data_IF_637787230364
#
_entry.id   IF_637787230364
#
_cell.length_a   1.000
_cell.length_b   1.000
_cell.length_c   1.000
_cell.angle_alpha   90.00
_cell.angle_beta   90.00
_cell.angle_gamma   90.00
#
_symmetry.space_group_name_H-M   'P 1'
#
loop_
_entity.id
_entity.type
_entity.pdbx_description
1 polymer ?
#
# COMPACT_ATOMS: atom_id res chain seq x y z
N UNK A 1 45.11 0.91 10.95
CA UNK A 1 44.84 -0.46 11.17
C UNK A 1 43.93 -0.44 9.85
N UNK A 2 45.00 -1.34 9.27
CA UNK A 2 43.97 -1.95 8.53
C UNK A 2 42.85 -3.30 8.46
N UNK A 3 41.69 -3.20 8.50
CA UNK A 3 40.30 -3.85 8.40
C UNK A 3 40.88 -5.14 8.33
N UNK A 4 40.24 -6.61 8.80
CA UNK A 4 40.62 -7.35 8.47
C UNK A 4 39.95 -8.08 6.88
N UNK A 5 40.13 -8.70 5.86
CA UNK A 5 39.55 -9.01 4.77
C UNK A 5 38.07 -9.18 5.08
N UNK A 6 38.02 -10.20 6.08
CA UNK A 6 36.36 -10.64 6.53
C UNK A 6 35.87 -9.78 7.11
N UNK A 7 36.00 -8.47 7.95
CA UNK A 7 35.32 -7.48 8.47
C UNK A 7 34.98 -6.84 6.83
N UNK A 8 35.67 -6.38 6.36
CA UNK A 8 35.36 -5.64 4.57
C UNK A 8 33.77 -6.29 4.23
N UNK A 9 34.15 -7.63 3.94
CA UNK A 9 33.18 -8.61 3.04
C UNK A 9 32.12 -8.40 4.04
N UNK A 10 31.86 -8.32 5.43
CA UNK A 10 30.88 -8.50 5.99
C UNK A 10 30.38 -6.76 6.24
N UNK A 11 31.19 -5.81 6.12
CA UNK A 11 30.55 -4.33 6.11
C UNK A 11 30.11 -4.40 4.60
N UNK A 12 30.76 -4.65 3.87
CA UNK A 12 30.04 -4.44 2.11
C UNK A 12 28.20 -5.48 2.04
N UNK A 13 28.25 -6.82 2.69
CA UNK A 13 26.93 -7.07 2.59
C UNK A 13 25.77 -6.61 3.88
N UNK A 14 26.42 -6.01 5.16
CA UNK A 14 25.47 -4.89 5.99
C UNK A 14 25.03 -3.71 4.92
N UNK A 15 25.88 -3.06 4.27
CA UNK A 15 25.68 -1.60 3.14
C UNK A 15 24.32 -2.11 2.29
N UNK A 16 24.81 -3.42 1.22
CA UNK A 16 23.67 -4.43 0.48
C UNK A 16 22.85 -4.38 0.96
N UNK A 17 22.32 -5.14 2.28
CA UNK A 17 21.07 -5.02 3.01
C UNK A 17 20.20 -4.33 3.62
N UNK A 18 21.45 -3.19 4.22
CA UNK A 18 20.65 -1.51 4.20
C UNK A 18 20.10 -1.44 3.34
N UNK A 19 20.62 -1.07 2.04
CA UNK A 19 20.19 -0.35 0.67
C UNK A 19 18.68 -1.23 0.14
N UNK A 20 18.65 -2.59 0.43
CA UNK A 20 17.71 -3.47 0.15
C UNK A 20 16.45 -2.55 1.04
N UNK A 21 17.07 -2.89 2.45
CA UNK A 21 15.62 -2.66 3.45
C UNK A 21 14.78 -1.24 2.86
N UNK A 22 15.80 0.12 2.90
CA UNK A 22 15.71 1.16 2.57
C UNK A 22 14.74 1.42 1.24
N UNK A 23 15.04 0.45 0.26
CA UNK A 23 14.28 0.16 -1.18
C UNK A 23 12.97 -0.38 -0.74
N UNK A 24 12.47 -1.42 -0.07
CA UNK A 24 11.45 -2.08 0.44
C UNK A 24 10.38 -1.53 1.27
N UNK A 25 10.95 -0.26 2.05
CA UNK A 25 10.38 0.54 2.83
C UNK A 25 9.65 1.52 1.73
N UNK A 26 10.67 1.99 1.02
CA UNK A 26 9.85 3.05 0.09
C UNK A 26 9.35 2.09 -0.72
N UNK A 27 9.07 0.94 -1.38
CA UNK A 27 7.70 0.92 -2.26
C UNK A 27 6.58 0.32 -1.48
N UNK A 28 7.10 -0.22 0.23
CA UNK A 28 5.63 0.12 0.77
C UNK A 28 4.84 0.75 0.83
N UNK A 29 5.46 2.21 1.52
CA UNK A 29 4.91 3.17 1.21
C UNK A 29 4.41 4.00 0.07
N UNK A 30 4.69 3.85 -0.96
CA UNK A 30 4.64 4.15 -2.30
C UNK A 30 3.32 3.49 -2.18
N UNK A 31 3.45 1.99 -2.08
CA UNK A 31 2.17 1.48 -2.48
C UNK A 31 0.68 1.84 -1.59
N UNK A 32 1.40 1.92 -0.86
CA UNK A 32 -0.06 2.42 0.53
C UNK A 32 -0.53 3.78 0.14
N UNK A 33 0.70 4.72 -0.76
CA UNK A 33 0.38 6.46 -0.80
C UNK A 33 -1.04 5.99 -2.08
N UNK A 34 -0.76 5.34 -3.05
CA UNK A 34 -1.06 4.63 -4.04
C UNK A 34 -2.71 4.40 -4.17
N UNK A 35 -2.49 3.56 -3.26
CA UNK A 35 -3.67 2.93 -2.78
C UNK A 35 -4.89 3.81 -2.02
N UNK A 36 -4.39 5.14 -0.82
CA UNK A 36 -5.07 5.92 -0.68
C UNK A 36 -5.13 6.97 -1.57
N UNK A 37 -4.65 7.25 -2.20
CA UNK A 37 -4.77 8.37 -2.87
C UNK A 37 -6.05 8.10 -4.32
N UNK A 38 -6.43 6.72 -5.15
CA UNK A 38 -6.98 6.36 -5.63
C UNK A 38 -8.57 6.51 -5.03
N UNK A 39 -8.59 6.00 -3.29
CA UNK A 39 -9.87 5.99 -3.12
C UNK A 39 -10.05 7.95 -2.87
N UNK A 40 -9.44 8.69 -2.41
CA UNK A 40 -9.50 9.91 -2.25
C UNK A 40 -9.86 10.62 -3.66
N UNK A 41 -9.26 10.14 -4.36
CA UNK A 41 -9.90 10.87 -5.88
C UNK A 41 -10.99 10.06 -6.64
N UNK A 42 -11.31 8.92 -6.34
CA UNK A 42 -12.49 8.71 -6.73
C UNK A 42 -14.03 8.88 -5.99
N UNK A 43 -13.50 8.75 -4.27
CA UNK A 43 -14.60 10.20 -3.87
C UNK A 43 -14.72 11.60 -4.10
N UNK A 44 -13.47 12.32 -4.08
CA UNK A 44 -14.04 13.38 -5.25
C UNK A 44 -14.69 14.09 -6.63
N UNK A 45 -14.40 12.95 -7.32
CA UNK A 45 -14.85 12.87 -8.26
C UNK A 45 -16.45 12.36 -8.46
N UNK A 46 -16.76 11.47 -7.23
CA UNK A 46 -17.95 11.32 -7.01
C UNK A 46 -18.88 12.17 -6.35
N UNK A 47 -18.35 13.13 -5.37
CA UNK A 47 -19.00 14.11 -4.80
C UNK A 47 -19.05 15.21 -5.94
N UNK A 48 -18.10 15.43 -7.19
CA UNK A 48 -18.17 16.54 -7.79
C UNK A 48 -19.37 16.01 -8.82
N UNK A 49 -19.46 14.82 -8.99
CA UNK A 49 -20.81 14.34 -10.09
C UNK A 49 -22.12 14.36 -9.71
N UNK A 50 -22.28 14.04 -8.06
CA UNK A 50 -23.58 14.32 -7.13
C UNK A 50 -23.56 15.78 -6.98
N UNK A 51 -22.89 16.48 -7.23
CA UNK A 51 -23.20 17.86 -7.08
C UNK A 51 -23.80 18.52 -8.60
N UNK A 52 -23.06 18.00 -9.84
CA UNK A 52 -23.51 18.43 -11.23
C UNK A 52 -25.16 17.59 -10.93
N UNK A 53 -25.19 16.51 -10.73
CA UNK A 53 -26.65 15.84 -10.67
C UNK A 53 -27.54 16.69 -10.14
N UNK A 54 -27.37 16.97 -8.89
CA UNK A 54 -28.25 18.15 -8.00
C UNK A 54 -28.26 19.08 -9.07
N UNK A 55 -27.55 19.73 -9.24
CA UNK A 55 -27.69 21.11 -9.84
C UNK A 55 -28.79 20.47 -11.36
N UNK A 56 -28.50 19.83 -11.65
CA UNK A 56 -29.26 19.21 -12.85
C UNK A 56 -30.40 19.12 -12.83
N UNK A 57 -31.00 18.14 -11.41
CA UNK A 57 -32.11 17.97 -10.92
C UNK A 57 -32.80 19.04 -10.56
N UNK A 58 -32.55 20.53 -10.06
CA UNK A 58 -33.18 21.27 -9.92
C UNK A 58 -33.68 22.31 -11.51
N UNK A 59 -32.84 21.88 -12.55
CA UNK A 59 -32.72 22.52 -13.65
C UNK A 59 -34.08 21.80 -14.23
N UNK A 60 -33.80 20.85 -14.68
CA UNK A 60 -34.40 19.77 -15.33
C UNK A 60 -35.82 18.40 -14.72
N UNK A 61 -36.55 19.29 -14.09
CA UNK A 61 -37.85 18.80 -13.98
C UNK A 61 -37.69 17.47 -13.69
N UNK A 62 -37.09 16.38 -12.93
CA UNK A 62 -37.84 15.31 -12.42
C UNK A 62 -37.34 13.93 -13.20
N UNK A 63 -36.10 14.25 -14.49
CA UNK A 63 -35.90 13.34 -15.17
C UNK A 63 -35.41 11.75 -14.12
N UNK A 64 -35.73 10.38 -14.52
CA UNK A 64 -35.17 9.32 -14.20
C UNK A 64 -34.13 8.91 -14.19
N UNK A 65 -33.17 9.35 -15.12
CA UNK A 65 -31.76 9.24 -15.63
C UNK A 65 -30.86 9.67 -14.66
N UNK A 66 -30.97 11.26 -13.97
CA UNK A 66 -30.51 11.86 -13.23
C UNK A 66 -30.67 11.66 -11.58
N UNK A 67 -31.73 10.40 -11.34
CA UNK A 67 -32.00 9.54 -10.23
C UNK A 67 -31.03 8.57 -10.12
N UNK A 68 -31.03 8.05 -11.41
CA UNK A 68 -30.14 6.45 -11.56
C UNK A 68 -28.66 7.40 -11.57
N UNK A 69 -28.44 8.29 -12.06
CA UNK A 69 -26.89 8.37 -11.93
C UNK A 69 -26.26 9.38 -10.41
N UNK A 70 -27.61 10.03 -9.92
CA UNK A 70 -27.43 10.22 -7.84
C UNK A 70 -27.05 8.79 -7.35
N UNK A 71 -27.85 8.00 -7.56
CA UNK A 71 -27.90 6.65 -6.67
C UNK A 71 -26.72 5.58 -7.17
N UNK A 72 -25.99 5.47 -8.02
CA UNK A 72 -25.07 4.56 -8.22
C UNK A 72 -23.75 5.24 -7.89
N UNK A 73 -23.98 7.27 -8.30
CA UNK A 73 -22.54 7.79 -7.70
C UNK A 73 -22.49 8.04 -6.02
N UNK A 74 -23.72 7.82 -5.27
CA UNK A 74 -23.84 7.81 -4.11
C UNK A 74 -23.37 6.25 -3.35
N UNK A 75 -23.68 5.47 -3.75
CA UNK A 75 -23.17 4.11 -3.91
C UNK A 75 -21.41 4.21 -3.97
N UNK A 76 -20.73 4.43 -5.22
CA UNK A 76 -19.71 5.04 -5.23
C UNK A 76 -18.90 5.65 -4.25
N UNK A 77 -19.35 6.86 -4.01
CA UNK A 77 -18.91 7.29 -3.19
C UNK A 77 -18.54 7.14 -1.38
N UNK A 78 -19.50 6.83 -1.03
CA UNK A 78 -20.35 5.72 0.31
C UNK A 78 -18.94 4.54 0.39
N UNK A 79 -18.42 3.97 -0.99
CA UNK A 79 -17.70 2.80 -0.77
C UNK A 79 -16.44 3.61 -1.26
N UNK A 80 -16.06 4.53 -1.60
CA UNK A 80 -14.43 5.18 -1.80
C UNK A 80 -14.64 5.62 -0.24
N UNK A 81 -15.55 5.99 0.19
CA UNK A 81 -14.87 7.06 1.64
C UNK A 81 -14.83 5.63 2.59
N UNK A 82 -15.62 4.66 2.72
CA UNK A 82 -15.68 3.54 3.68
C UNK A 82 -14.29 2.64 3.50
N UNK A 83 -14.04 2.66 1.91
CA UNK A 83 -12.63 1.78 1.98
C UNK A 83 -11.38 2.67 2.10
N UNK A 84 -11.81 4.23 2.21
CA UNK A 84 -10.23 5.32 2.31
C UNK A 84 -10.12 4.91 3.67
N UNK A 85 -11.37 5.12 4.67
CA UNK A 85 -10.86 5.02 6.03
C UNK A 85 -10.24 3.17 6.33
N UNK A 86 -11.32 2.16 5.77
CA UNK A 86 -10.91 1.29 6.46
C UNK A 86 -9.02 1.25 5.56
N UNK A 87 -8.85 1.45 4.93
CA UNK A 87 -7.24 1.16 4.42
C UNK A 87 -6.16 2.10 5.26
N UNK A 88 -6.68 3.26 5.92
CA UNK A 88 -5.76 4.10 6.86
C UNK A 88 -6.03 3.14 7.94
N UNK A 89 -7.23 2.65 8.66
CA UNK A 89 -6.58 1.68 9.99
C UNK A 89 -5.52 0.79 9.58
N UNK A 90 -6.53 -0.32 8.61
CA UNK A 90 -5.18 -1.42 8.07
C UNK A 90 -3.98 -1.09 7.81
N UNK A 91 -3.63 -0.10 7.32
CA UNK A 91 -2.27 0.20 7.18
C UNK A 91 -1.45 0.76 8.08
N UNK A 92 -2.46 1.38 9.24
CA UNK A 92 -1.49 1.78 10.40
C UNK A 92 -1.11 0.16 11.26
N UNK A 93 -1.94 -0.47 11.34
CA UNK A 93 -1.58 -2.22 11.70
C UNK A 93 -0.60 -3.15 11.11
N UNK A 94 -0.95 -3.29 9.92
CA UNK A 94 -0.06 -3.49 8.52
C UNK A 94 1.67 -2.82 8.75
N UNK A 95 1.80 -1.31 9.19
CA UNK A 95 3.00 -1.03 9.21
C UNK A 95 3.92 -1.44 10.59
N UNK A 96 3.18 -1.32 11.80
CA UNK A 96 3.68 -1.72 12.91
C UNK A 96 3.88 -3.22 12.64
N UNK A 97 3.12 -4.18 12.20
CA UNK A 97 3.42 -5.58 11.70
C UNK A 97 4.40 -5.80 10.90
N UNK A 98 4.74 -4.81 10.36
CA UNK A 98 6.23 -4.68 9.08
C UNK A 98 7.16 -4.40 9.72
N UNK A 99 7.36 -2.82 11.06
CA UNK A 99 8.27 -2.39 11.81
C UNK A 99 8.52 -3.80 13.02
N UNK A 100 7.69 -4.64 13.55
CA UNK A 100 7.70 -5.47 14.13
C UNK A 100 8.66 -6.71 13.54
N UNK A 101 8.41 -7.16 12.64
CA UNK A 101 9.19 -8.00 12.06
C UNK A 101 10.60 -7.91 11.28
N UNK A 102 10.69 -6.26 11.13
CA UNK A 102 12.24 -5.87 10.49
C UNK A 102 12.89 -5.95 11.43
N UNK A 103 12.55 -5.14 12.83
CA UNK A 103 13.14 -5.44 14.62
C UNK A 103 13.94 -6.71 14.95
N UNK A 104 12.86 -7.75 14.75
CA UNK A 104 12.98 -8.72 14.77
C UNK A 104 13.93 -9.35 14.10
N UNK A 105 14.48 -9.46 13.03
CA UNK A 105 15.70 -9.87 11.82
C UNK A 105 16.39 -9.07 12.09
N UNK A 106 16.40 -7.61 12.62
CA UNK A 106 17.80 -6.47 12.81
C UNK A 106 18.10 -7.03 14.20
N UNK A 107 17.11 -7.33 15.42
CA UNK A 107 17.76 -8.33 16.47
C UNK A 107 18.61 -9.22 16.61
N UNK A 108 17.97 -10.24 15.18
CA UNK A 108 18.55 -11.63 14.67
C UNK A 108 20.13 -11.67 14.74
N UNK A 109 19.82 -10.57 13.96
CA UNK A 109 21.26 -10.15 12.87
C UNK A 109 22.13 -9.35 14.07
N UNK A 110 21.88 -8.12 14.61
CA UNK A 110 22.96 -7.93 15.97
C UNK A 110 23.40 -8.93 16.69
N UNK A 111 22.82 -10.09 17.19
CA UNK A 111 22.89 -11.31 17.83
C UNK A 111 24.22 -12.00 17.04
N UNK A 112 23.97 -12.30 16.07
CA UNK A 112 24.90 -13.03 15.01
C UNK A 112 26.19 -12.59 15.04
N UNK A 113 25.93 -11.25 14.54
CA UNK A 113 27.46 -10.30 14.78
C UNK A 113 27.52 -10.34 16.05
N UNK A 114 27.00 -10.00 17.07
CA UNK A 114 27.95 -10.11 18.60
C UNK A 114 28.41 -11.75 19.00
N UNK A 115 27.64 -12.51 18.37
CA UNK A 115 28.60 -13.79 18.40
C UNK A 115 29.93 -14.28 17.39
N UNK A 116 29.39 -13.33 16.53
CA UNK A 116 30.49 -13.59 15.44
C UNK A 116 32.07 -12.79 16.18
N UNK A 117 31.67 -11.51 16.33
CA UNK A 117 33.13 -10.55 17.56
C UNK A 117 33.26 -11.20 18.56
N UNK A 118 32.41 -12.28 18.99
CA UNK A 118 33.03 -12.76 19.89
C UNK A 118 33.83 -13.95 20.02
N UNK A 119 34.30 -14.34 18.73
CA UNK A 119 34.68 -15.46 18.44
C UNK A 119 33.84 -16.92 18.70
N UNK A 120 32.64 -16.84 18.84
CA UNK A 120 31.69 -18.02 19.15
C UNK A 120 30.62 -18.26 17.85
N UNK A 121 30.90 -17.53 16.68
CA UNK A 121 30.51 -18.22 15.66
C UNK A 121 31.65 -17.70 14.77
N UNK A 122 31.65 -19.01 14.01
CA UNK A 122 32.92 -18.82 12.80
C UNK A 122 32.41 -18.05 11.36
N UNK A 123 33.43 -17.79 10.18
CA UNK A 123 32.79 -16.87 9.31
C UNK A 123 31.94 -17.99 8.67
N UNK A 124 32.20 -18.80 8.43
CA UNK A 124 31.52 -19.91 7.39
C UNK A 124 29.49 -19.59 8.00
N UNK A 125 29.37 -19.87 9.19
CA UNK A 125 27.99 -19.86 9.95
C UNK A 125 27.73 -18.25 9.65
N UNK A 126 28.64 -17.46 9.85
CA UNK A 126 27.93 -15.83 9.73
C UNK A 126 27.34 -15.58 8.12
N UNK A 127 27.98 -16.37 7.29
CA UNK A 127 27.78 -16.29 5.90
C UNK A 127 26.51 -17.34 5.78
N UNK A 128 26.70 -18.11 6.23
CA UNK A 128 25.38 -18.99 6.10
C UNK A 128 24.16 -18.34 6.43
N UNK A 129 24.04 -18.10 7.49
CA UNK A 129 23.23 -16.62 8.28
C UNK A 129 22.86 -15.86 7.46
N UNK A 130 23.77 -15.03 6.75
CA UNK A 130 23.19 -14.01 5.86
C UNK A 130 22.69 -14.37 4.58
N UNK A 131 23.18 -15.34 4.23
CA UNK A 131 22.72 -16.55 3.27
C UNK A 131 20.99 -16.80 2.94
N UNK A 132 20.98 -16.78 4.14
CA UNK A 132 19.41 -18.31 4.91
C UNK A 132 17.95 -16.63 5.22
N UNK A 133 18.91 -15.77 5.62
CA UNK A 133 18.25 -14.74 6.27
C UNK A 133 17.68 -13.53 5.39
N UNK A 134 16.40 -13.43 4.93
CA UNK A 134 16.65 -12.30 3.72
C UNK A 134 15.70 -11.01 4.98
N UNK A 135 16.46 -10.04 4.37
CA UNK A 135 16.13 -8.60 4.91
C UNK A 135 15.16 -7.68 4.08
N UNK A 136 14.56 -8.62 3.21
CA UNK A 136 13.21 -8.02 2.60
C UNK A 136 12.31 -8.45 3.25
N UNK A 137 11.32 -7.32 3.04
CA UNK A 137 9.37 -7.31 3.60
C UNK A 137 9.64 -8.61 2.79
N UNK A 138 8.91 -9.36 3.68
CA UNK A 138 7.93 -10.63 3.36
C UNK A 138 7.00 -10.35 2.45
N UNK A 139 6.33 -10.65 1.18
CA UNK A 139 5.77 -10.58 -0.32
C UNK A 139 4.05 -10.60 0.63
N UNK A 140 3.59 -11.11 1.93
CA UNK A 140 2.89 -11.64 2.40
C UNK A 140 2.23 -10.06 2.39
N UNK A 141 3.10 -9.01 2.80
CA UNK A 141 2.65 -7.37 2.90
C UNK A 141 2.01 -6.94 1.98
N UNK A 142 2.89 -7.34 0.48
CA UNK A 142 2.40 -6.71 -0.97
C UNK A 142 1.10 -7.40 -1.07
N UNK A 143 0.35 -6.55 -2.06
CA UNK A 143 -0.81 -6.71 -2.72
C UNK A 143 -1.76 -8.35 -2.19
N UNK A 144 -2.90 -7.97 -1.54
CA UNK A 144 -3.62 -8.90 -1.49
C UNK A 144 -4.93 -8.78 -3.29
N UNK A 145 -4.87 -9.63 -3.58
CA UNK A 145 -5.64 -9.90 -4.97
C UNK A 145 -7.20 -9.41 -4.39
N UNK A 146 -7.47 -9.16 -3.15
CA UNK A 146 -8.79 -8.82 -2.61
C UNK A 146 -9.14 -7.43 -2.51
N UNK A 147 -7.47 -6.54 -2.98
CA UNK A 147 -7.85 -5.29 -2.90
C UNK A 147 -8.05 -4.66 -4.44
N UNK A 148 -8.03 -5.78 -5.37
CA UNK A 148 -7.98 -5.37 -7.11
C UNK A 148 -9.78 -5.50 -7.06
N UNK A 149 -10.48 -6.05 -6.34
CA UNK A 149 -11.89 -6.70 -7.21
C UNK A 149 -13.08 -5.35 -6.31
N UNK A 150 -12.63 -4.65 -4.94
CA UNK A 150 -13.37 -3.27 -4.64
C UNK A 150 -13.09 -2.10 -5.48
N UNK A 151 -11.73 -2.24 -6.15
CA UNK A 151 -11.71 -1.04 -7.30
C UNK A 151 -12.48 -1.16 -8.62
N UNK A 152 -12.60 -2.37 -9.49
CA UNK A 152 -13.21 -2.80 -10.26
C UNK A 152 -14.41 -2.58 -10.50
N UNK A 153 -15.23 -3.18 -9.03
CA UNK A 153 -16.62 -2.58 -9.17
C UNK A 153 -16.78 -0.86 -8.97
N UNK A 154 -15.94 0.10 -7.99
CA UNK A 154 -16.23 0.84 -8.05
C UNK A 154 -15.96 2.24 -9.38
N UNK A 155 -15.24 1.16 -9.98
CA UNK A 155 -15.10 1.94 -11.44
C UNK A 155 -15.74 1.41 -12.32
N UNK A 156 -16.91 0.75 -12.43
CA UNK A 156 -17.84 0.32 -12.56
C UNK A 156 -19.50 1.20 -12.33
N UNK A 157 -19.42 1.27 -10.59
CA UNK A 157 -20.71 1.94 -10.47
C UNK A 157 -20.33 3.41 -11.25
N UNK A 158 -19.12 4.50 -10.91
CA UNK A 158 -18.69 5.79 -11.64
C UNK A 158 -18.93 5.73 -13.30
N UNK A 159 -18.86 4.81 -14.31
CA UNK A 159 -18.87 4.92 -15.40
C UNK A 159 -20.11 4.56 -15.70
N UNK A 160 -20.93 3.90 -15.18
CA UNK A 160 -22.53 3.65 -15.05
C UNK A 160 -23.02 4.83 -14.59
N UNK A 161 -22.75 5.80 -13.54
CA UNK A 161 -23.42 7.27 -13.43
C UNK A 161 -23.00 8.06 -14.29
N UNK A 162 -21.77 8.33 -14.85
CA UNK A 162 -21.47 8.97 -15.51
C UNK A 162 -22.21 8.79 -16.62
N UNK A 163 -22.65 7.76 -17.29
CA UNK A 163 -23.37 7.34 -18.50
C UNK A 163 -24.60 8.14 -18.67
N UNK A 164 -25.39 7.25 -17.24
CA UNK A 164 -26.47 7.73 -17.17
C UNK A 164 -26.32 9.48 -17.29
N UNK A 165 -25.56 10.14 -16.61
CA UNK A 165 -25.50 11.60 -16.36
C UNK A 165 -25.54 12.28 -17.75
N UNK A 166 -24.19 11.74 -18.87
CA UNK A 166 -24.47 12.14 -20.01
C UNK A 166 -25.93 12.06 -20.80
N UNK A 167 -26.50 10.65 -20.82
CA UNK A 167 -27.71 10.64 -21.54
C UNK A 167 -28.77 11.92 -21.11
N UNK A 168 -28.37 12.43 -20.18
CA UNK A 168 -29.08 13.50 -20.24
C UNK A 168 -29.06 15.14 -20.86
N UNK A 169 -28.20 14.90 -21.27
CA UNK A 169 -27.76 16.33 -22.35
C UNK A 169 -27.69 15.82 -23.69
N UNK A 170 -28.31 14.84 -24.14
CA UNK A 170 -28.72 14.00 -25.36
C UNK A 170 -30.02 14.18 -25.63
#
# INVERSE_FOLDING_TARGET
>A
MQLNPADKHIQKIQKERSELFVKSLKYVAQYQDNSRNYYLVTALVSLAIILSDVTLFYTFESNHFIKISLFFTAISFLFSLASYLNHLEKNSEKLGDIFTDLDLKRKKESDALRGFYAGRIDEGSIRDFYLNHGVEVDKKYFISHKEILPRWINMIFLSLATIFMLINFF
#
